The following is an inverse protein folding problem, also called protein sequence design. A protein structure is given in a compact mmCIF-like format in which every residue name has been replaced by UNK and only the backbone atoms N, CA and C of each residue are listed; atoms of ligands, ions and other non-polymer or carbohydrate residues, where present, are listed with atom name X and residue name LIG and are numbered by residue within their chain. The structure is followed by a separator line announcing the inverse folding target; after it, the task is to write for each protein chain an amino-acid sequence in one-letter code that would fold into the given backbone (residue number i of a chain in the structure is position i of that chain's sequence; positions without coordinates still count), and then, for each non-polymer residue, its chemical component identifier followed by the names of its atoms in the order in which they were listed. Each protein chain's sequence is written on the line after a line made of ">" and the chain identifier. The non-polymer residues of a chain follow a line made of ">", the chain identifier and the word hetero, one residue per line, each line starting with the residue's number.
data_IF_416023585484
#
_entry.id   IF_416023585484
#
_cell.length_a   1.000
_cell.length_b   1.000
_cell.length_c   1.000
_cell.angle_alpha   90.00
_cell.angle_beta   90.00
_cell.angle_gamma   90.00
#
_symmetry.space_group_name_H-M   'P 1'
#
loop_
_entity.id
_entity.type
_entity.pdbx_description
1 polymer ?
#
# COMPACT_ATOMS: atom_id res chain seq x y z
N UNK A 1 -28.75 -26.20 -35.96
CA UNK A 1 -27.60 -24.93 -34.62
C UNK A 1 -26.49 -25.10 -34.55
N UNK A 2 -25.80 -25.09 -34.97
CA UNK A 2 -24.04 -24.95 -34.05
C UNK A 2 -24.16 -24.75 -32.69
N UNK A 3 -22.98 -25.02 -32.03
CA UNK A 3 -22.76 -24.51 -30.56
C UNK A 3 -22.07 -25.55 -30.19
N UNK A 4 -20.73 -25.87 -29.97
CA UNK A 4 -19.42 -24.88 -29.86
C UNK A 4 -18.97 -24.61 -28.79
N UNK A 5 -17.84 -24.93 -28.67
CA UNK A 5 -17.14 -24.97 -27.06
C UNK A 5 -16.11 -26.10 -27.00
N UNK A 6 -15.03 -25.79 -27.84
CA UNK A 6 -13.62 -26.31 -27.79
C UNK A 6 -12.62 -26.45 -26.69
N UNK A 7 -12.23 -27.04 -26.03
CA UNK A 7 -11.58 -27.17 -24.75
C UNK A 7 -10.04 -26.74 -25.53
N UNK A 8 -9.49 -25.60 -25.71
CA UNK A 8 -8.01 -24.97 -25.95
C UNK A 8 -7.22 -25.63 -25.03
N UNK A 9 -6.49 -26.14 -24.94
CA UNK A 9 -5.59 -27.01 -24.49
C UNK A 9 -4.15 -26.44 -24.82
N UNK A 10 -3.77 -24.90 -24.94
CA UNK A 10 -2.73 -24.48 -25.05
C UNK A 10 -1.26 -25.43 -24.17
N UNK A 11 -0.27 -25.81 -25.19
CA UNK A 11 0.13 -26.07 -26.45
C UNK A 11 1.49 -26.16 -26.01
N UNK A 12 2.38 -26.92 -25.20
CA UNK A 12 3.71 -26.97 -25.27
C UNK A 12 4.68 -26.61 -26.73
N UNK A 13 5.17 -25.96 -26.81
CA UNK A 13 6.40 -25.43 -27.46
C UNK A 13 7.69 -25.80 -26.88
N UNK A 14 7.75 -27.37 -27.51
CA UNK A 14 9.33 -27.84 -27.24
C UNK A 14 9.73 -27.74 -28.61
N UNK A 15 10.52 -26.48 -28.88
CA UNK A 15 11.49 -25.73 -29.99
C UNK A 15 12.86 -26.46 -29.44
N UNK A 16 13.29 -28.21 -30.24
CA UNK A 16 14.31 -28.18 -30.15
C UNK A 16 15.27 -28.04 -31.67
N UNK A 17 15.90 -26.54 -30.93
CA UNK A 17 17.01 -26.22 -31.66
C UNK A 17 17.88 -25.85 -30.81
N UNK A 18 18.73 -25.70 -29.51
CA UNK A 18 19.48 -25.07 -29.03
C UNK A 18 20.27 -26.28 -27.90
N UNK A 19 20.51 -27.40 -27.90
CA UNK A 19 21.12 -28.54 -27.06
C UNK A 19 22.65 -28.16 -26.71
N UNK A 20 23.03 -27.20 -27.35
CA UNK A 20 24.65 -26.49 -26.99
C UNK A 20 24.84 -25.25 -25.76
N UNK A 21 23.55 -24.28 -26.54
CA UNK A 21 23.87 -22.86 -25.50
C UNK A 21 22.79 -23.47 -24.51
N UNK A 22 21.87 -24.07 -24.24
CA UNK A 22 21.29 -24.67 -23.36
C UNK A 22 21.59 -25.29 -21.97
N UNK A 23 23.10 -26.44 -22.28
CA UNK A 23 23.95 -27.03 -21.12
C UNK A 23 24.48 -25.74 -20.37
N UNK A 24 25.47 -25.12 -21.34
CA UNK A 24 26.45 -24.41 -21.09
C UNK A 24 25.27 -22.93 -19.51
N UNK A 25 24.44 -22.59 -20.77
CA UNK A 25 23.13 -21.66 -19.46
C UNK A 25 23.03 -22.15 -18.36
N UNK A 26 22.69 -23.22 -18.24
CA UNK A 26 22.32 -24.68 -17.19
C UNK A 26 23.48 -24.70 -16.25
N UNK A 27 24.55 -24.65 -16.64
CA UNK A 27 25.86 -24.34 -15.98
C UNK A 27 26.02 -23.34 -15.31
N UNK A 28 26.65 -22.15 -16.44
CA UNK A 28 26.25 -20.70 -15.87
C UNK A 28 25.22 -20.40 -14.36
N UNK A 29 24.30 -20.91 -14.70
CA UNK A 29 23.05 -20.92 -13.64
C UNK A 29 23.20 -21.65 -12.09
N UNK A 30 24.11 -23.18 -12.47
CA UNK A 30 24.59 -23.55 -11.12
C UNK A 30 25.75 -23.47 -10.46
N UNK A 31 26.72 -22.12 -11.27
CA UNK A 31 27.65 -21.87 -10.51
C UNK A 31 26.88 -20.64 -10.04
N UNK A 32 26.65 -19.61 -10.19
CA UNK A 32 25.90 -18.60 -9.68
C UNK A 32 25.14 -19.01 -8.40
N UNK A 33 24.18 -19.68 -8.67
CA UNK A 33 23.29 -20.45 -7.80
C UNK A 33 24.55 -21.49 -6.36
N UNK A 34 25.65 -21.25 -6.69
CA UNK A 34 26.30 -21.96 -5.60
C UNK A 34 27.31 -20.94 -4.85
N UNK A 35 27.78 -19.62 -5.63
CA UNK A 35 28.24 -19.06 -5.53
C UNK A 35 28.16 -18.15 -4.08
N UNK A 36 29.29 -17.90 -3.16
CA UNK A 36 28.73 -17.55 -1.83
C UNK A 36 28.57 -16.09 -1.58
N UNK A 37 28.41 -14.95 -2.96
CA UNK A 37 27.58 -13.80 -3.13
C UNK A 37 26.14 -13.40 -3.47
N UNK A 38 25.37 -15.05 -3.98
CA UNK A 38 24.58 -15.24 -4.36
C UNK A 38 23.51 -14.81 -3.32
N UNK A 39 23.24 -15.31 -1.82
CA UNK A 39 22.38 -14.65 -1.01
C UNK A 39 22.52 -13.10 -0.92
N UNK A 40 23.72 -12.63 -0.68
CA UNK A 40 23.31 -11.05 -0.98
C UNK A 40 22.88 -10.72 -1.99
N UNK A 41 23.30 -11.26 -3.23
CA UNK A 41 22.51 -10.56 -4.40
C UNK A 41 21.14 -10.95 -4.89
N UNK A 42 20.62 -11.99 -4.23
CA UNK A 42 18.89 -12.22 -4.18
C UNK A 42 18.57 -11.29 -3.26
N UNK A 43 18.94 -11.43 -2.04
CA UNK A 43 18.63 -10.29 -1.16
C UNK A 43 18.48 -8.83 -1.45
N UNK A 44 19.85 -8.27 -2.51
CA UNK A 44 19.49 -6.55 -3.04
C UNK A 44 18.50 -6.99 -3.78
N UNK A 45 18.43 -7.98 -4.79
CA UNK A 45 17.39 -8.22 -5.86
C UNK A 45 16.08 -8.17 -5.15
N UNK A 46 15.98 -8.82 -4.20
CA UNK A 46 14.65 -8.74 -3.58
C UNK A 46 14.16 -6.94 -3.03
N UNK A 47 15.07 -6.27 -2.60
CA UNK A 47 15.04 -5.49 -1.70
C UNK A 47 14.61 -4.88 -2.78
N UNK A 48 15.14 -4.35 -3.93
CA UNK A 48 14.88 -3.57 -5.22
C UNK A 48 13.37 -3.62 -5.83
N UNK A 49 12.92 -4.69 -5.90
CA UNK A 49 11.51 -5.02 -6.16
C UNK A 49 10.73 -4.94 -5.07
N UNK A 50 10.97 -5.11 -3.45
CA UNK A 50 9.56 -4.51 -2.80
C UNK A 50 9.87 -3.08 -2.85
N UNK A 51 10.56 -2.40 -3.21
CA UNK A 51 10.40 -0.79 -3.39
C UNK A 51 9.89 -0.67 -4.59
N UNK A 52 9.57 -1.11 -4.82
CA UNK A 52 9.09 -0.72 -6.38
C UNK A 52 7.35 -1.75 -6.48
N UNK A 53 7.39 -2.28 -5.49
CA UNK A 53 6.12 -3.35 -5.03
C UNK A 53 4.88 -2.36 -4.42
N UNK A 54 3.87 -3.20 -4.93
CA UNK A 54 2.46 -2.57 -3.62
C UNK A 54 2.24 -3.18 -2.85
N UNK A 55 1.71 -3.08 -1.27
CA UNK A 55 2.03 -3.46 -0.41
C UNK A 55 1.35 -4.76 -0.27
N UNK A 56 -0.13 -4.71 -0.89
CA UNK A 56 -0.73 -5.69 -0.99
C UNK A 56 0.04 -7.14 -1.90
N UNK A 57 0.80 -7.20 -2.74
CA UNK A 57 1.90 -8.01 -3.47
C UNK A 57 2.83 -8.19 -2.81
N UNK A 58 3.36 -7.99 -1.59
CA UNK A 58 4.70 -8.45 -1.05
C UNK A 58 4.39 -9.84 -0.81
N UNK A 59 3.38 -10.24 -0.24
CA UNK A 59 3.07 -11.98 0.61
C UNK A 59 3.60 -12.14 -1.18
N UNK A 60 3.29 -12.47 -2.05
CA UNK A 60 3.41 -12.89 -4.00
C UNK A 60 5.43 -12.92 -3.91
N UNK A 61 6.10 -11.79 -3.42
CA UNK A 61 7.69 -11.69 -3.48
C UNK A 61 8.35 -12.99 -2.51
N UNK A 62 7.28 -13.31 -1.34
CA UNK A 62 7.57 -13.79 -0.09
C UNK A 62 7.58 -15.46 -0.25
N UNK A 63 6.82 -15.58 -0.93
CA UNK A 63 6.01 -17.04 -1.49
C UNK A 63 6.82 -16.98 -2.41
N UNK A 64 7.79 -16.94 -3.61
CA UNK A 64 8.58 -17.09 -4.39
C UNK A 64 9.95 -17.19 -3.84
N UNK A 65 10.37 -16.54 -3.07
CA UNK A 65 11.66 -16.79 -2.07
C UNK A 65 11.69 -17.74 -1.48
N UNK A 66 10.53 -18.21 -0.63
CA UNK A 66 9.80 -19.58 -0.47
C UNK A 66 10.40 -20.98 -1.18
N UNK A 67 9.87 -20.61 -2.70
CA UNK A 67 10.42 -22.03 -3.20
C UNK A 67 11.50 -21.32 -4.03
N UNK A 68 12.39 -20.70 -4.12
CA UNK A 68 13.78 -20.69 -4.12
C UNK A 68 14.77 -21.87 -4.09
N UNK A 69 14.94 -22.16 -2.78
CA UNK A 69 15.38 -23.01 -2.27
C UNK A 69 15.16 -24.53 -2.58
N UNK A 70 14.04 -24.59 -3.09
CA UNK A 70 14.04 -26.01 -4.12
C UNK A 70 15.08 -25.76 -5.23
N UNK A 71 14.71 -24.84 -5.70
CA UNK A 71 15.53 -25.32 -7.08
C UNK A 71 17.27 -24.73 -6.67
N UNK A 72 17.74 -24.14 -5.64
CA UNK A 72 19.07 -23.91 -5.61
C UNK A 72 19.16 -25.67 -5.06
N UNK A 73 18.56 -26.28 -4.60
CA UNK A 73 18.98 -27.37 -3.75
C UNK A 73 19.07 -28.62 -5.06
N UNK A 74 18.22 -28.13 -6.09
CA UNK A 74 18.40 -28.50 -8.03
C UNK A 74 19.60 -28.46 -8.23
N UNK A 75 19.66 -27.27 -8.68
CA UNK A 75 21.49 -26.80 -9.06
C UNK A 75 22.81 -27.63 -8.32
N UNK A 76 22.85 -27.19 -7.26
CA UNK A 76 23.70 -27.73 -6.02
C UNK A 76 23.94 -29.47 -6.27
N UNK A 77 22.61 -29.93 -6.91
CA UNK A 77 22.71 -31.92 -7.46
C UNK A 77 23.28 -31.68 -8.40
N UNK A 78 23.30 -31.10 -9.48
CA UNK A 78 23.42 -31.16 -10.70
C UNK A 78 25.40 -30.78 -11.10
N UNK A 79 25.85 -30.09 -9.98
CA UNK A 79 27.24 -29.29 -9.90
C UNK A 79 28.66 -31.14 -10.45
N UNK A 80 27.73 -31.74 -10.65
CA UNK A 80 29.21 -32.80 -10.68
C UNK A 80 29.57 -33.38 -12.34
N UNK A 81 30.41 -32.54 -12.18
CA UNK A 81 31.62 -32.95 -13.23
C UNK A 81 32.59 -31.68 -14.33
N UNK A 82 31.39 -30.41 -14.03
CA UNK A 82 32.61 -29.02 -15.04
C UNK A 82 32.26 -28.22 -14.15
N UNK A 83 33.87 -28.05 -13.31
CA UNK A 83 33.54 -26.42 -12.95
C UNK A 83 34.29 -25.61 -14.04
N UNK A 84 34.08 -23.90 -13.63
CA UNK A 84 34.63 -23.28 -14.63
C UNK A 84 36.23 -23.29 -13.92
N UNK A 85 36.53 -22.81 -15.39
CA UNK A 85 38.27 -22.54 -14.89
C UNK A 85 38.59 -20.98 -13.91
N UNK A 86 39.90 -21.31 -13.76
CA UNK A 86 40.16 -20.26 -12.60
C UNK A 86 40.23 -18.53 -12.93
N UNK A 87 39.79 -18.62 -14.47
CA UNK A 87 39.58 -17.61 -14.84
C UNK A 87 37.98 -17.15 -15.00
N UNK A 88 37.76 -17.65 -15.24
CA UNK A 88 36.06 -17.49 -15.77
C UNK A 88 35.44 -17.36 -14.37
N UNK A 89 36.38 -17.69 -13.48
CA UNK A 89 35.94 -18.11 -11.66
C UNK A 89 35.94 -16.05 -11.61
N UNK A 90 37.21 -15.75 -11.43
CA UNK A 90 37.72 -14.85 -11.24
C UNK A 90 36.47 -13.50 -12.06
N UNK A 91 36.28 -13.77 -13.32
CA UNK A 91 35.47 -12.97 -14.23
C UNK A 91 34.31 -13.07 -13.39
N UNK A 92 33.37 -13.90 -12.89
CA UNK A 92 32.42 -14.02 -12.59
C UNK A 92 32.30 -13.48 -11.06
N UNK A 93 33.09 -13.82 -9.87
CA UNK A 93 33.40 -13.36 -8.63
C UNK A 93 33.21 -11.92 -9.14
N UNK A 94 34.40 -11.00 -9.78
CA UNK A 94 34.14 -9.53 -10.23
C UNK A 94 32.99 -8.90 -10.83
N UNK A 95 32.14 -10.17 -11.65
CA UNK A 95 31.06 -9.71 -12.32
C UNK A 95 29.48 -9.67 -10.94
N UNK A 96 29.62 -10.42 -10.59
CA UNK A 96 29.17 -10.38 -9.28
C UNK A 96 28.89 -9.59 -8.05
N UNK A 97 30.17 -9.35 -7.71
CA UNK A 97 30.50 -8.18 -7.24
C UNK A 97 30.22 -6.71 -7.36
N UNK A 98 30.37 -6.24 -8.80
CA UNK A 98 30.21 -4.82 -9.43
C UNK A 98 28.61 -5.07 -9.44
N UNK A 99 27.69 -5.86 -10.24
CA UNK A 99 26.25 -6.23 -10.38
C UNK A 99 26.02 -5.97 -8.75
N UNK A 100 26.01 -6.73 -7.83
CA UNK A 100 25.57 -6.38 -6.41
C UNK A 100 25.76 -4.48 -5.72
N UNK A 101 26.97 -4.18 -6.55
CA UNK A 101 26.39 -2.51 -6.17
C UNK A 101 25.76 -1.84 -6.91
N UNK A 102 25.69 -2.32 -8.33
CA UNK A 102 24.88 -1.79 -9.24
C UNK A 102 23.24 -1.43 -8.27
N UNK A 103 23.23 -2.88 -7.77
CA UNK A 103 21.66 -3.18 -7.13
C UNK A 103 21.39 -2.39 -5.73
N UNK A 104 22.24 -1.91 -5.10
CA UNK A 104 22.76 -1.02 -3.60
C UNK A 104 22.43 0.00 -4.71
N UNK A 105 23.05 0.83 -5.33
CA UNK A 105 22.87 2.14 -5.88
C UNK A 105 21.75 2.10 -6.52
N UNK A 106 21.14 1.69 -7.22
CA UNK A 106 19.59 1.38 -7.73
C UNK A 106 18.66 1.54 -7.08
N UNK A 107 18.52 0.63 -5.89
CA UNK A 107 18.05 0.67 -4.28
C UNK A 107 17.54 1.60 -3.98
N UNK A 108 18.78 2.78 -3.78
CA UNK A 108 18.97 4.05 -3.12
C UNK A 108 18.13 5.01 -4.18
N UNK A 109 18.61 4.63 -5.00
CA UNK A 109 17.81 5.75 -6.44
C UNK A 109 16.32 5.52 -6.35
N UNK A 110 15.62 4.30 -6.48
CA UNK A 110 14.38 4.25 -6.86
C UNK A 110 13.71 4.59 -5.60
N UNK A 111 14.52 4.31 -4.51
CA UNK A 111 13.81 4.67 -2.88
C UNK A 111 13.22 5.80 -3.09
N UNK A 112 14.52 6.79 -3.34
CA UNK A 112 14.53 8.21 -3.00
C UNK A 112 13.54 8.57 -4.09
N UNK A 113 13.33 8.07 -5.20
CA UNK A 113 12.18 8.71 -5.99
C UNK A 113 11.18 8.14 -5.99
N UNK A 114 10.60 7.18 -5.33
CA UNK A 114 9.44 7.03 -5.32
C UNK A 114 8.96 7.70 -3.54
N UNK A 115 9.74 7.94 -2.57
CA UNK A 115 9.24 9.07 -1.61
C UNK A 115 9.66 10.34 -1.97
N UNK A 116 10.08 10.78 -3.43
CA UNK A 116 9.80 12.40 -3.63
C UNK A 116 8.56 12.44 -4.26
N UNK A 117 7.85 11.48 -5.20
CA UNK A 117 6.92 11.55 -5.78
C UNK A 117 5.69 11.10 -4.69
N UNK A 118 5.76 10.40 -3.95
CA UNK A 118 4.66 10.21 -2.81
C UNK A 118 4.48 11.22 -2.10
N UNK A 119 5.72 12.06 -1.73
CA UNK A 119 5.62 13.38 -0.91
C UNK A 119 4.72 14.40 -2.01
N UNK A 120 5.43 14.48 -2.88
CA UNK A 120 4.51 15.56 -3.87
C UNK A 120 3.12 15.34 -3.92
N UNK A 121 3.46 13.98 -4.28
CA UNK A 121 1.08 13.54 -4.35
C UNK A 121 0.72 14.07 -3.07
N UNK A 122 1.55 13.60 -2.18
CA UNK A 122 0.37 14.24 -0.70
C UNK A 122 0.15 15.34 -0.52
N UNK A 123 1.36 16.47 -0.66
CA UNK A 123 0.97 17.48 -0.64
C UNK A 123 0.26 18.30 -1.36
N UNK A 124 0.20 17.52 -2.76
CA UNK A 124 -1.13 17.84 -3.89
C UNK A 124 -2.23 17.98 -3.21
N UNK A 125 -2.71 16.54 -2.83
CA UNK A 125 -3.77 16.33 -2.40
C UNK A 125 -3.97 16.84 -0.90
N UNK A 126 -2.98 17.77 0.07
CA UNK A 126 -3.37 18.15 0.80
C UNK A 126 -3.86 19.85 0.40
N UNK A 127 -3.40 20.15 -0.58
CA UNK A 127 -4.11 21.33 -1.18
C UNK A 127 -4.98 21.28 -1.60
N UNK A 128 -5.36 20.07 -2.09
CA UNK A 128 -6.80 19.94 -2.85
C UNK A 128 -7.99 20.37 -1.88
N UNK A 129 -7.77 19.55 -0.77
CA UNK A 129 -8.68 19.57 0.11
C UNK A 129 -8.93 20.90 1.24
N UNK A 130 -7.53 21.56 1.37
CA UNK A 130 -7.86 22.92 1.50
C UNK A 130 -8.55 23.82 1.03
N UNK A 131 -8.69 23.49 -0.34
CA UNK A 131 -9.20 24.18 -1.29
C UNK A 131 -10.79 24.25 -1.22
N UNK A 132 -10.81 22.58 -1.04
CA UNK A 132 -12.47 22.28 -0.84
C UNK A 132 -13.11 22.56 0.55
N UNK A 133 -12.28 22.80 1.42
CA UNK A 133 -12.64 23.23 2.42
C UNK A 133 -13.28 24.74 2.43
N UNK A 134 -11.98 25.41 1.92
CA UNK A 134 -12.27 26.75 1.71
C UNK A 134 -13.45 27.44 0.78
N UNK A 135 -13.91 25.86 0.25
CA UNK A 135 -15.35 26.30 -0.69
C UNK A 135 -16.57 26.05 0.26
N UNK A 136 -16.28 24.89 1.08
CA UNK A 136 -17.55 24.31 1.89
C UNK A 136 -17.54 24.34 3.18
N UNK A 137 -16.40 25.02 3.71
CA UNK A 137 -16.53 25.11 5.23
C UNK A 137 -16.79 23.89 6.08
N UNK A 138 -16.18 22.66 5.30
CA UNK A 138 -16.26 21.48 6.16
C UNK A 138 -15.15 20.90 5.59
N UNK A 139 -14.35 20.47 6.72
CA UNK A 139 -13.40 19.71 7.10
C UNK A 139 -13.21 18.04 6.31
N UNK A 140 -12.43 17.50 5.79
CA UNK A 140 -12.77 16.36 5.58
C UNK A 140 -12.00 15.02 6.94
N UNK A 141 -11.67 16.08 7.68
CA UNK A 141 -10.70 15.18 9.09
C UNK A 141 -11.35 15.33 10.00
N UNK A 142 -13.08 15.61 10.60
CA UNK A 142 -13.51 16.11 11.46
C UNK A 142 -14.69 14.72 11.66
N UNK A 143 -14.84 13.34 11.91
CA UNK A 143 -15.35 12.61 12.45
C UNK A 143 -15.55 12.34 12.96
N UNK A 144 -15.79 13.09 14.39
CA UNK A 144 -16.16 13.06 16.14
C UNK A 144 -15.71 13.93 16.46
N UNK A 145 -16.82 14.54 17.42
CA UNK A 145 -16.66 15.62 18.64
C UNK A 145 -17.11 16.98 18.80
N UNK A 146 -17.78 17.16 18.66
CA UNK A 146 -18.11 18.11 19.71
C UNK A 146 -17.37 18.55 20.99
N UNK A 147 -16.79 19.72 21.17
CA UNK A 147 -17.05 20.47 21.98
C UNK A 147 -16.33 21.56 22.12
N UNK A 148 -17.18 22.72 22.38
CA UNK A 148 -17.18 24.01 22.73
C UNK A 148 -15.89 24.85 22.71
N UNK A 149 -15.98 25.80 22.02
CA UNK A 149 -14.76 26.85 22.15
C UNK A 149 -15.85 27.54 23.46
N UNK A 150 -15.18 27.77 24.79
CA UNK A 150 -15.43 28.00 25.85
C UNK A 150 -15.23 30.19 26.06
N UNK A 151 -16.28 30.39 25.45
CA UNK A 151 -16.42 32.33 25.96
C UNK A 151 -16.06 32.30 27.21
N UNK A 152 -14.79 32.09 27.86
CA UNK A 152 -14.58 32.64 29.43
C UNK A 152 -14.82 34.14 29.53
N UNK A 153 -15.37 34.48 29.86
CA UNK A 153 -16.16 36.01 30.45
C UNK A 153 -15.72 35.59 31.80
N UNK A 154 -14.39 36.30 31.91
CA UNK A 154 -14.00 36.48 33.61
C UNK A 154 -14.21 37.62 34.44
N UNK A 155 -15.34 37.79 34.61
CA UNK A 155 -15.64 38.82 35.62
C UNK A 155 -16.52 38.57 36.99
N UNK A 156 -15.91 38.37 37.72
CA UNK A 156 -16.23 38.26 39.30
C UNK A 156 -16.77 39.14 39.90
N UNK A 157 -17.99 39.20 40.39
CA UNK A 157 -18.53 39.99 41.39
C UNK A 157 -19.91 39.63 41.76
N UNK A 158 -21.16 39.62 42.36
CA UNK A 158 -20.34 39.55 44.19
C UNK A 158 -21.97 38.96 45.02
N UNK A 159 -21.88 38.66 46.04
CA UNK A 159 -22.24 38.07 47.24
C UNK A 159 -23.73 37.75 47.61
N UNK A 160 -24.15 36.91 47.78
CA UNK A 160 -25.35 36.23 48.58
C UNK A 160 -26.54 37.22 48.87
N UNK A 161 -27.67 36.11 48.49
CA UNK A 161 -28.48 35.81 50.19
C UNK A 161 -30.09 35.47 49.27
N UNK A 162 -30.48 34.21 50.00
CA UNK A 162 -31.73 33.41 50.24
C UNK A 162 -32.66 33.62 49.36
N UNK A 163 -33.51 32.21 49.04
CA UNK A 163 -34.35 31.82 49.69
C UNK A 163 -35.09 30.97 49.00
N UNK A 164 -35.38 29.49 49.23
CA UNK A 164 -36.79 28.74 49.31
C UNK A 164 -36.79 28.20 47.87
N UNK A 165 -36.49 26.84 47.82
CA UNK A 165 -37.80 25.94 48.14
C UNK A 165 -38.01 24.79 46.80
N UNK A 166 -38.11 23.85 46.99
CA UNK A 166 -38.81 22.83 46.17
C UNK A 166 -38.73 22.08 44.46
N UNK A 167 -38.09 21.42 44.05
CA UNK A 167 -38.55 20.33 43.66
C UNK A 167 -37.42 19.74 43.20
N UNK A 168 -37.13 17.99 43.40
CA UNK A 168 -36.28 16.93 42.42
C UNK A 168 -37.34 16.27 41.45
N UNK A 169 -36.70 16.49 40.76
CA UNK A 169 -36.70 15.30 39.58
C UNK A 169 -35.90 15.96 38.06
N UNK A 170 -35.44 14.46 37.87
CA UNK A 170 -34.40 14.88 36.34
C UNK A 170 -32.86 15.06 36.48
N UNK A 171 -32.38 14.52 37.44
CA UNK A 171 -30.67 13.62 36.66
C UNK A 171 -30.32 13.03 35.23
N UNK A 172 -31.01 14.07 34.32
CA UNK A 172 -30.64 13.82 32.89
C UNK A 172 -32.28 13.60 32.11
N UNK A 173 -32.01 15.40 31.79
CA UNK A 173 -33.19 15.93 31.46
C UNK A 173 -33.33 15.71 30.16
N UNK A 174 -33.64 14.17 29.56
CA UNK A 174 -33.97 14.02 28.42
C UNK A 174 -35.59 14.48 27.73
N UNK A 175 -35.51 15.28 28.01
CA UNK A 175 -37.17 15.50 27.37
C UNK A 175 -38.12 14.84 25.99
N UNK A 176 -38.92 14.52 25.82
CA UNK A 176 -39.57 14.28 24.57
C UNK A 176 -38.48 14.55 23.32
N UNK A 177 -37.96 13.62 22.26
CA UNK A 177 -37.07 14.13 21.41
C UNK A 177 -37.87 14.96 20.35
N UNK A 178 -37.45 16.25 20.62
CA UNK A 178 -38.30 17.11 19.51
C UNK A 178 -37.27 17.47 18.49
N UNK A 179 -36.82 17.48 17.11
CA UNK A 179 -35.88 17.26 16.20
C UNK A 179 -35.49 18.61 16.72
N UNK A 180 -34.34 18.86 16.29
CA UNK A 180 -33.14 20.19 16.51
C UNK A 180 -33.36 20.88 15.07
N UNK A 181 -33.33 22.06 15.43
CA UNK A 181 -33.55 22.78 14.28
C UNK A 181 -33.03 22.56 12.83
N UNK A 182 -31.86 22.40 13.00
CA UNK A 182 -31.10 21.48 11.43
C UNK A 182 -31.95 20.42 10.93
N UNK A 183 -32.25 18.95 11.85
CA UNK A 183 -32.83 18.58 11.53
C UNK A 183 -34.43 19.07 11.15
N UNK A 184 -35.53 19.55 11.49
CA UNK A 184 -36.40 20.68 10.94
C UNK A 184 -36.30 21.13 10.03
N UNK A 185 -35.24 21.59 9.47
CA UNK A 185 -34.74 22.34 8.47
C UNK A 185 -34.45 21.33 7.46
N UNK A 186 -33.94 20.43 7.35
CA UNK A 186 -33.39 19.22 6.52
C UNK A 186 -34.95 18.14 6.29
N UNK A 187 -35.93 18.20 7.01
CA UNK A 187 -37.03 17.91 6.90
C UNK A 187 -37.81 18.64 5.47
N UNK A 188 -38.21 19.99 6.05
CA UNK A 188 -38.54 21.06 5.13
C UNK A 188 -37.89 21.06 3.93
N UNK A 189 -36.68 20.79 3.80
CA UNK A 189 -35.98 20.80 2.42
C UNK A 189 -36.65 19.54 1.59
N UNK A 190 -36.18 18.73 2.33
CA UNK A 190 -36.78 17.07 1.66
C UNK A 190 -38.03 16.92 1.29
N UNK A 191 -38.77 17.82 2.11
CA UNK A 191 -40.40 17.41 1.58
C UNK A 191 -41.00 18.43 0.34
N UNK A 192 -40.16 19.59 0.11
CA UNK A 192 -39.85 20.42 -1.09
C UNK A 192 -39.30 19.74 -2.05
N UNK A 193 -38.28 19.02 -2.14
CA UNK A 193 -37.54 18.28 -3.16
C UNK A 193 -38.51 16.89 -3.50
N UNK A 194 -39.06 16.35 -2.95
CA UNK A 194 -40.34 15.01 -2.75
C UNK A 194 -41.42 15.95 -3.67
N UNK A 195 -41.81 16.74 -3.50
CA UNK A 195 -43.20 17.82 -4.00
C UNK A 195 -42.83 18.36 -5.43
N UNK A 196 -41.31 18.64 -5.59
CA UNK A 196 -41.10 19.19 -7.23
C UNK A 196 -40.96 17.80 -8.15
N UNK A 197 -40.25 16.63 -7.36
CA UNK A 197 -40.14 15.29 -8.05
C UNK A 197 -41.32 14.87 -8.76
N UNK A 198 -42.61 14.70 -7.42
CA UNK A 198 -44.10 14.47 -7.85
C UNK A 198 -44.81 15.11 -8.56
N UNK A 199 -43.99 16.35 -8.93
CA UNK A 199 -44.86 17.08 -9.92
C UNK A 199 -44.68 17.27 -11.33
N UNK A 200 -43.43 16.84 -11.53
CA UNK A 200 -42.91 16.39 -12.98
C UNK A 200 -43.48 14.69 -13.15
#
# INVERSE_FOLDING_TARGET
>A
MSSGGGSETIGGLSSGEVSVSGDQNRHLKAEIATHPLYEQLLAAHVSCLRVATPIDQLSLIDAQLAESHNILRSYASQQQGHSLSPHERQELDNFLAQYLIVLCTFKEQLQQHVRVHAVEAVMACREIENNLQALTGVTLGEGTGATMSDDEDELQMDFSLDQSGSDGHDLMGFGPLLPTESERSLMERVRQELKIELKQ
#
